data_IF_473041671669
#
_entry.id   IF_473041671669
#
_cell.length_a   1.000
_cell.length_b   1.000
_cell.length_c   1.000
_cell.angle_alpha   90.00
_cell.angle_beta   90.00
_cell.angle_gamma   90.00
#
_symmetry.space_group_name_H-M   'P 1'
#
loop_
_entity.id
_entity.type
_entity.pdbx_description
1 polymer ?
#
# COMPACT_ATOMS: atom_id res chain seq x y z
N UNK A 1 7.14 -2.95 -19.94
CA UNK A 1 5.89 -3.63 -21.02
C UNK A 1 4.69 -2.94 -19.75
N UNK A 2 4.13 -1.71 -20.09
CA UNK A 2 3.01 -0.84 -19.15
C UNK A 2 1.50 -1.38 -19.09
N UNK A 3 1.56 -2.38 -18.14
CA UNK A 3 0.13 -3.10 -18.49
C UNK A 3 -0.92 -1.92 -17.73
N UNK A 4 -2.19 -1.95 -18.53
CA UNK A 4 -3.29 -1.21 -17.82
C UNK A 4 -3.70 -1.72 -17.04
N UNK A 5 -4.61 -1.84 -16.04
CA UNK A 5 -5.24 -2.51 -15.13
C UNK A 5 -6.79 -2.06 -16.06
N UNK A 6 -6.85 -0.57 -16.07
CA UNK A 6 -8.43 -0.32 -16.59
C UNK A 6 -8.22 1.30 -16.90
N UNK A 7 -9.60 1.54 -17.95
CA UNK A 7 -9.41 2.59 -18.33
C UNK A 7 -10.63 2.75 -18.34
N UNK A 8 -11.36 4.04 -17.64
CA UNK A 8 -12.81 4.23 -17.15
C UNK A 8 -13.14 5.38 -17.75
N UNK A 9 -14.39 5.79 -18.06
CA UNK A 9 -14.91 7.07 -19.20
C UNK A 9 -15.67 8.12 -17.87
N UNK A 10 -15.31 9.38 -17.67
CA UNK A 10 -16.50 9.81 -16.43
C UNK A 10 -16.92 10.77 -17.39
N UNK A 11 -18.33 11.17 -17.67
CA UNK A 11 -19.07 12.49 -18.01
C UNK A 11 -18.90 12.74 -19.27
N UNK A 12 -19.73 13.19 -19.85
CA UNK A 12 -19.87 14.15 -21.06
C UNK A 12 -19.34 14.55 -21.86
N UNK A 13 -18.04 14.99 -21.23
CA UNK A 13 -16.82 15.29 -21.58
C UNK A 13 -16.10 14.61 -21.16
N UNK A 14 -15.45 13.12 -21.85
CA UNK A 14 -14.94 11.95 -22.01
C UNK A 14 -13.56 12.64 -21.50
N UNK A 15 -12.99 12.53 -19.83
CA UNK A 15 -11.61 12.01 -19.55
C UNK A 15 -10.89 10.89 -19.60
N UNK A 16 -10.16 9.83 -20.41
CA UNK A 16 -9.64 8.26 -19.94
C UNK A 16 -9.16 9.05 -18.70
N UNK A 17 -9.03 7.92 -17.62
CA UNK A 17 -8.05 7.76 -16.84
C UNK A 17 -7.61 6.31 -16.61
N UNK A 18 -6.14 6.18 -16.77
CA UNK A 18 -5.31 4.94 -17.06
C UNK A 18 -5.35 5.21 -15.23
N UNK A 19 -5.35 3.54 -14.71
CA UNK A 19 -4.96 2.93 -13.69
C UNK A 19 -3.66 1.67 -13.83
N UNK A 20 -2.16 2.01 -12.84
CA UNK A 20 -1.18 0.96 -13.12
C UNK A 20 -1.08 0.40 -11.62
N UNK A 21 -1.05 -0.84 -11.81
CA UNK A 21 -0.81 -2.28 -11.10
C UNK A 21 0.90 -1.71 -10.80
N UNK A 22 1.64 -2.19 -9.85
CA UNK A 22 2.68 -1.65 -9.13
C UNK A 22 3.67 -3.27 -9.83
N UNK A 23 3.44 -4.59 -8.90
CA UNK A 23 3.73 -5.81 -9.25
C UNK A 23 3.60 -6.37 -10.69
N UNK A 24 4.90 -6.31 -11.31
CA UNK A 24 4.43 -7.11 -12.85
C UNK A 24 3.56 -6.49 -13.76
N UNK A 25 3.30 -4.96 -13.44
CA UNK A 25 3.71 -3.92 -14.39
C UNK A 25 4.23 -2.94 -14.90
N UNK A 26 4.29 -1.68 -13.62
CA UNK A 26 4.70 -1.01 -13.55
C UNK A 26 6.51 -1.07 -13.46
N UNK A 27 6.36 -2.01 -12.02
CA UNK A 27 7.75 -2.82 -11.92
C UNK A 27 8.21 -3.43 -12.29
N UNK A 28 10.07 -3.62 -12.98
CA UNK A 28 10.56 -4.96 -13.00
C UNK A 28 10.67 -5.82 -11.88
N UNK A 29 10.80 -6.71 -12.67
CA UNK A 29 11.31 -7.93 -11.32
C UNK A 29 12.75 -8.13 -10.32
N UNK A 30 12.99 -6.11 -10.77
CA UNK A 30 13.56 -6.34 -9.42
C UNK A 30 13.04 -5.02 -8.32
N UNK A 31 11.88 -4.75 -8.82
CA UNK A 31 10.84 -3.95 -7.97
C UNK A 31 11.32 -2.94 -8.12
N UNK A 32 11.41 -2.40 -10.01
CA UNK A 32 11.93 -0.83 -10.19
C UNK A 32 11.44 -0.42 -10.87
N UNK A 33 11.13 0.65 -11.27
CA UNK A 33 10.55 1.34 -12.50
C UNK A 33 11.93 1.95 -13.61
N UNK A 34 11.84 1.09 -14.98
CA UNK A 34 12.55 1.20 -15.94
C UNK A 34 12.81 2.84 -16.20
N UNK A 35 13.54 2.99 -17.08
CA UNK A 35 13.96 4.61 -17.79
C UNK A 35 12.74 4.47 -18.68
N UNK A 36 12.79 3.54 -19.63
CA UNK A 36 11.79 3.68 -20.59
C UNK A 36 10.09 3.66 -19.74
N UNK A 37 10.17 2.93 -18.61
CA UNK A 37 8.63 3.20 -17.96
C UNK A 37 8.85 4.96 -17.57
N UNK A 38 9.45 5.50 -16.96
CA UNK A 38 9.44 6.97 -16.50
C UNK A 38 9.64 7.91 -17.92
N UNK A 39 10.14 7.75 -19.01
CA UNK A 39 9.67 8.22 -19.94
C UNK A 39 8.63 8.27 -20.48
N UNK A 40 7.85 6.99 -20.56
CA UNK A 40 6.18 6.88 -20.95
C UNK A 40 5.30 7.35 -19.52
N UNK A 41 5.75 7.41 -18.82
CA UNK A 41 5.13 8.23 -17.90
C UNK A 41 4.98 10.02 -17.73
N UNK A 42 5.81 10.43 -18.21
CA UNK A 42 6.65 11.44 -18.60
C UNK A 42 5.29 12.06 -19.83
N UNK A 43 5.59 11.32 -20.59
CA UNK A 43 5.10 12.09 -21.69
C UNK A 43 3.52 11.49 -22.15
N UNK A 44 2.90 10.93 -20.91
CA UNK A 44 1.26 10.63 -20.55
C UNK A 44 0.90 12.40 -19.92
N UNK A 45 2.04 12.77 -19.20
CA UNK A 45 1.90 13.89 -18.48
C UNK A 45 1.91 14.92 -19.22
N UNK A 46 2.72 14.99 -20.41
CA UNK A 46 3.05 16.05 -21.46
C UNK A 46 2.03 16.18 -22.50
N UNK A 47 1.08 14.86 -22.23
CA UNK A 47 0.10 14.66 -22.97
C UNK A 47 -1.74 15.19 -22.81
N UNK A 48 -1.91 15.74 -21.01
CA UNK A 48 -2.99 15.52 -19.98
C UNK A 48 -3.63 14.56 -19.90
N UNK A 49 -2.96 13.13 -20.39
CA UNK A 49 -3.80 11.89 -20.04
C UNK A 49 -3.27 11.51 -18.14
N UNK A 50 -4.71 11.58 -17.97
CA UNK A 50 -4.65 11.19 -16.71
C UNK A 50 -4.29 9.92 -16.38
N UNK A 51 -3.61 9.60 -15.46
CA UNK A 51 -3.34 8.57 -14.83
C UNK A 51 -2.92 8.29 -13.29
N UNK A 52 -3.16 7.25 -12.39
CA UNK A 52 -2.93 6.66 -11.40
C UNK A 52 -2.16 5.35 -10.99
N UNK A 53 -1.74 4.96 -9.87
CA UNK A 53 -1.70 3.79 -9.18
C UNK A 53 -2.83 2.78 -8.53
N UNK A 54 -3.13 1.73 -8.66
CA UNK A 54 -3.65 0.83 -8.13
C UNK A 54 -3.11 -0.43 -7.33
N UNK A 55 -3.08 -0.57 -5.80
CA UNK A 55 -1.66 -1.80 -5.60
C UNK A 55 -2.27 -2.37 -4.57
N UNK A 56 -2.20 -3.80 -4.43
CA UNK A 56 -2.23 -4.61 -3.37
C UNK A 56 -1.41 -4.29 -2.12
N UNK A 57 0.35 -3.32 -2.69
CA UNK A 57 1.04 -3.00 -1.34
C UNK A 57 0.35 -2.03 -0.76
N UNK A 58 1.18 -1.69 0.10
CA UNK A 58 0.81 -0.66 1.51
C UNK A 58 1.26 0.26 1.10
N UNK A 59 0.46 1.46 1.41
CA UNK A 59 0.97 3.07 1.34
C UNK A 59 2.84 3.47 1.17
N UNK A 60 3.17 2.77 2.44
CA UNK A 60 4.39 3.17 2.43
C UNK A 60 5.52 2.38 1.15
N UNK A 61 5.22 0.82 1.34
CA UNK A 61 5.65 0.21 0.37
C UNK A 61 5.77 0.86 -1.06
N UNK A 62 4.43 0.74 -1.62
CA UNK A 62 4.27 2.02 -2.69
C UNK A 62 4.96 3.15 -2.80
N UNK A 63 5.30 4.21 -2.61
CA UNK A 63 5.33 5.62 -2.16
C UNK A 63 6.65 5.24 -2.41
N UNK A 64 7.49 4.55 -1.03
CA UNK A 64 8.75 4.10 -1.92
C UNK A 64 9.53 3.60 -2.73
N UNK A 65 9.06 3.12 -3.44
CA UNK A 65 8.96 2.61 -5.03
C UNK A 65 8.78 3.80 -6.11
N UNK A 66 7.54 4.59 -5.93
CA UNK A 66 7.40 5.52 -6.99
C UNK A 66 7.94 6.73 -6.75
N UNK A 67 8.61 6.86 -5.55
CA UNK A 67 9.84 7.81 -5.66
C UNK A 67 10.22 8.41 -6.33
N UNK A 68 10.23 9.88 -6.77
CA UNK A 68 10.49 10.84 -8.29
C UNK A 68 9.76 10.84 -9.39
N UNK A 69 8.77 9.88 -9.05
CA UNK A 69 7.57 10.00 -10.19
C UNK A 69 6.15 11.07 -9.92
N UNK A 70 5.89 11.23 -11.11
CA UNK A 70 5.00 12.77 -10.80
C UNK A 70 3.12 11.96 -10.81
N UNK A 71 3.05 10.86 -9.90
CA UNK A 71 1.97 10.86 -9.96
C UNK A 71 1.02 11.23 -8.78
N UNK A 72 -0.04 12.45 -9.70
CA UNK A 72 -0.83 13.92 -8.98
C UNK A 72 -2.10 13.90 -8.30
N UNK A 73 -2.88 12.61 -9.10
CA UNK A 73 -3.90 12.23 -8.73
C UNK A 73 -3.70 11.21 -7.63
N UNK A 74 -5.25 10.83 -7.06
CA UNK A 74 -5.18 9.96 -5.88
C UNK A 74 -4.55 8.47 -6.13
N UNK A 75 -3.98 7.73 -5.33
CA UNK A 75 -3.46 6.70 -5.31
C UNK A 75 -4.31 5.30 -4.34
N UNK A 76 -4.39 4.19 -4.73
CA UNK A 76 -5.00 3.12 -4.13
C UNK A 76 -3.88 2.51 -4.04
N UNK A 77 -4.20 1.80 -2.46
CA UNK A 77 -3.40 1.00 -1.82
C UNK A 77 -4.09 0.16 -0.93
N UNK A 78 -2.93 -0.74 -0.30
CA UNK A 78 -4.09 -1.98 0.11
C UNK A 78 -5.16 -2.86 -0.20
N UNK A 79 -5.04 -2.85 -1.27
CA UNK A 79 -6.38 -3.58 -2.22
C UNK A 79 -7.21 -2.68 -2.47
N UNK A 80 -7.16 -1.13 -2.17
CA UNK A 80 -8.41 -0.69 -2.34
C UNK A 80 -9.14 0.08 -0.69
N UNK A 81 -8.36 -0.39 0.12
CA UNK A 81 -8.57 0.19 2.00
C UNK A 81 -7.83 1.54 1.76
N UNK A 82 -7.19 1.56 1.31
CA UNK A 82 -6.38 3.20 1.81
C UNK A 82 -5.96 4.04 0.61
N UNK A 83 -6.74 5.44 0.69
CA UNK A 83 -6.69 6.23 -0.96
C UNK A 83 -6.09 6.85 -0.13
N UNK A 84 -4.71 7.54 -1.09
CA UNK A 84 -3.69 8.63 -0.73
C UNK A 84 -4.41 9.53 -2.05
N UNK A 85 -4.81 11.16 -1.55
CA UNK A 85 -4.96 12.15 -2.64
C UNK A 85 -3.48 13.13 -1.99
N UNK A 86 -2.58 12.66 -2.93
CA UNK A 86 -1.50 13.89 -2.44
C UNK A 86 -1.55 15.14 -2.67
N UNK A 87 -2.70 15.95 -3.67
CA UNK A 87 -2.82 16.98 -3.96
C UNK A 87 -3.68 17.28 -2.41
N UNK A 88 -4.58 16.81 -2.03
CA UNK A 88 -5.39 17.58 -1.03
C UNK A 88 -4.53 16.98 0.33
N UNK A 89 -3.47 16.30 0.41
CA UNK A 89 -2.83 15.93 1.48
C UNK A 89 -3.48 14.82 2.54
N UNK A 90 -4.43 14.19 1.65
CA UNK A 90 -5.64 13.29 2.21
C UNK A 90 -5.39 11.95 2.84
N UNK A 91 -5.52 11.29 3.55
CA UNK A 91 -5.78 9.88 3.46
C UNK A 91 -7.43 9.67 3.75
N UNK A 92 -7.62 8.39 3.40
CA UNK A 92 -9.17 8.06 3.55
C UNK A 92 -8.50 6.61 3.74
N UNK A 93 -9.05 6.01 4.81
CA UNK A 93 -9.58 4.11 5.03
C UNK A 93 -10.82 3.99 4.79
N UNK A 94 -10.77 2.99 3.94
CA UNK A 94 -12.37 2.47 3.81
C UNK A 94 -12.40 1.11 4.17
N UNK A 95 -13.19 0.07 4.44
CA UNK A 95 -13.36 -1.38 4.63
C UNK A 95 -12.78 -1.87 5.53
N UNK A 96 -12.00 -1.21 6.32
CA UNK A 96 -11.31 -1.74 7.53
C UNK A 96 -11.95 -2.79 8.10
N UNK A 97 -11.37 -4.01 8.59
CA UNK A 97 -11.54 -4.81 9.65
C UNK A 97 -11.97 -4.58 11.15
N UNK A 98 -13.42 -4.83 11.40
CA UNK A 98 -14.12 -4.76 12.58
C UNK A 98 -12.52 -5.48 13.60
N UNK A 99 -12.50 -5.03 14.89
CA UNK A 99 -12.13 -5.26 16.09
C UNK A 99 -12.38 -6.73 16.16
N UNK A 100 -13.38 -7.91 16.28
CA UNK A 100 -14.19 -8.81 16.50
C UNK A 100 -13.08 -9.54 15.16
N UNK A 101 -13.68 -8.67 13.74
CA UNK A 101 -12.58 -9.77 12.78
C UNK A 101 -11.44 -9.94 13.08
N UNK A 102 -10.59 -8.95 13.43
CA UNK A 102 -9.08 -9.27 13.68
C UNK A 102 -8.94 -9.89 14.78
N UNK A 103 -9.90 -10.27 15.57
CA UNK A 103 -9.39 -10.91 16.74
C UNK A 103 -9.32 -12.49 16.76
N UNK A 104 -10.29 -12.99 15.50
CA UNK A 104 -10.86 -14.07 15.02
C UNK A 104 -9.54 -14.55 14.08
N UNK A 105 -9.23 -13.64 13.16
CA UNK A 105 -8.31 -13.99 12.63
C UNK A 105 -7.22 -13.86 12.92
N UNK A 106 -6.52 -13.00 14.05
CA UNK A 106 -5.14 -13.47 14.85
C UNK A 106 -5.35 -14.85 15.84
N UNK A 107 -6.73 -15.36 16.15
CA UNK A 107 -6.94 -16.36 16.76
C UNK A 107 -6.76 -17.72 15.66
N UNK A 108 -7.08 -17.77 14.73
CA UNK A 108 -6.86 -18.96 14.06
C UNK A 108 -5.72 -18.53 12.89
N UNK A 109 -4.82 -17.63 13.16
CA UNK A 109 -3.78 -17.39 12.80
C UNK A 109 -2.46 -18.67 14.07
N UNK A 110 -2.42 -17.88 15.16
CA UNK A 110 -1.75 -18.49 16.67
C UNK A 110 -2.31 -19.86 16.83
N UNK A 111 -3.32 -20.40 16.64
CA UNK A 111 -4.03 -21.92 16.04
C UNK A 111 -3.68 -22.53 15.10
N UNK A 112 -2.85 -21.95 14.51
CA UNK A 112 -2.33 -22.59 12.74
C UNK A 112 -0.30 -22.43 13.10
N UNK A 113 0.21 -22.12 13.87
CA UNK A 113 0.93 -21.68 14.07
C UNK A 113 1.82 -20.70 13.15
N UNK A 114 0.83 -19.70 12.73
CA UNK A 114 1.44 -18.99 12.02
C UNK A 114 1.09 -17.33 12.73
N UNK A 115 2.43 -16.45 12.04
CA UNK A 115 2.68 -15.08 12.71
C UNK A 115 1.87 -14.12 12.01
N UNK A 116 1.08 -13.48 12.55
CA UNK A 116 -0.25 -12.49 11.51
C UNK A 116 0.62 -11.16 11.98
N UNK A 117 0.62 -10.67 10.52
CA UNK A 117 1.19 -9.35 10.78
C UNK A 117 0.38 -8.08 10.39
N UNK A 118 0.19 -7.59 11.46
CA UNK A 118 -1.51 -6.38 11.17
C UNK A 118 -0.34 -4.94 10.81
N UNK A 119 -0.92 -4.77 9.76
CA UNK A 119 -0.67 -3.38 9.03
C UNK A 119 -1.61 -2.09 9.72
N UNK A 120 -1.63 -1.00 9.85
CA UNK A 120 -2.12 -0.14 10.71
C UNK A 120 -1.62 1.09 10.01
N UNK A 121 -2.56 2.17 10.18
CA UNK A 121 -2.27 3.61 10.45
C UNK A 121 -3.02 4.60 11.50
N UNK A 122 -2.08 5.15 12.26
CA UNK A 122 -2.67 6.39 13.41
C UNK A 122 -2.84 7.52 12.21
N UNK A 123 -4.34 7.65 12.22
CA UNK A 123 -4.70 8.61 11.93
C UNK A 123 -4.88 9.99 12.73
N UNK A 124 -4.22 9.96 13.73
CA UNK A 124 -4.25 11.25 14.47
C UNK A 124 -2.68 11.65 14.82
N UNK A 125 -1.88 10.59 13.87
CA UNK A 125 -0.61 11.32 14.11
C UNK A 125 -0.26 11.97 12.53
N UNK A 126 -0.14 14.02 12.98
CA UNK A 126 0.34 14.35 11.81
C UNK A 126 1.10 13.63 10.39
N UNK A 127 2.12 12.82 10.92
CA UNK A 127 3.14 11.90 10.24
C UNK A 127 2.23 10.44 9.54
N UNK A 128 0.88 10.43 9.97
CA UNK A 128 0.16 9.53 9.55
C UNK A 128 1.15 8.15 9.84
N UNK A 129 1.41 7.89 10.98
CA UNK A 129 2.52 6.96 11.69
C UNK A 129 1.89 5.46 11.24
N UNK A 130 2.72 4.44 10.84
CA UNK A 130 2.25 3.13 10.25
C UNK A 130 3.15 2.64 11.13
N UNK A 131 1.82 1.41 11.72
CA UNK A 131 2.42 1.29 12.72
C UNK A 131 2.20 -0.89 12.04
N UNK A 132 3.13 -1.78 12.32
CA UNK A 132 3.15 -3.07 11.93
C UNK A 132 2.95 -4.17 13.51
N UNK A 133 2.00 -4.40 14.01
CA UNK A 133 1.90 -5.40 15.01
C UNK A 133 1.66 -6.73 14.64
N UNK A 134 2.66 -7.41 15.53
CA UNK A 134 3.01 -8.76 15.51
C UNK A 134 3.40 -9.97 16.43
N UNK A 135 3.01 -11.10 16.16
CA UNK A 135 3.38 -11.91 17.64
C UNK A 135 5.00 -12.23 17.30
N UNK A 136 5.31 -12.71 18.17
CA UNK A 136 6.41 -13.86 17.67
C UNK A 136 6.86 -14.60 16.38
N UNK A 137 7.94 -14.02 16.28
CA UNK A 137 7.93 -15.13 14.79
C UNK A 137 8.48 -16.63 15.38
N UNK A 138 8.20 -17.40 14.38
CA UNK A 138 7.84 -18.74 14.79
C UNK A 138 8.55 -19.57 13.09
N UNK A 139 8.44 -18.98 11.96
CA UNK A 139 8.85 -19.28 11.17
C UNK A 139 10.07 -18.67 10.10
N UNK A 140 11.15 -19.02 9.15
CA UNK A 140 12.16 -18.24 8.76
C UNK A 140 11.54 -17.12 8.00
N UNK A 141 10.75 -17.22 7.17
CA UNK A 141 9.96 -16.39 6.52
C UNK A 141 8.96 -14.86 7.25
N UNK A 142 8.88 -15.73 8.24
CA UNK A 142 8.47 -14.14 9.67
C UNK A 142 9.72 -13.50 9.86
N UNK A 143 11.03 -14.21 10.45
CA UNK A 143 11.93 -13.07 10.52
C UNK A 143 12.50 -12.29 9.19
N UNK A 144 12.53 -13.08 8.14
CA UNK A 144 12.98 -12.69 7.23
C UNK A 144 12.28 -11.28 6.49
N UNK A 145 10.95 -11.25 6.81
CA UNK A 145 9.87 -9.91 6.75
C UNK A 145 9.92 -8.76 7.66
N UNK A 146 10.36 -9.14 8.82
CA UNK A 146 10.92 -8.98 10.03
C UNK A 146 12.21 -8.12 9.90
N UNK A 147 13.41 -8.62 8.94
CA UNK A 147 14.75 -7.98 9.65
C UNK A 147 14.91 -7.59 7.91
N UNK A 148 14.31 -8.01 6.87
CA UNK A 148 15.19 -7.77 5.40
C UNK A 148 13.75 -6.33 5.36
N UNK A 149 12.62 -6.60 5.26
CA UNK A 149 11.06 -5.65 4.60
C UNK A 149 11.03 -4.64 5.42
N UNK A 150 10.60 -4.90 6.94
CA UNK A 150 9.66 -4.41 7.66
C UNK A 150 11.27 -3.02 8.53
N UNK A 151 12.21 -3.64 8.67
CA UNK A 151 13.10 -3.19 9.11
C UNK A 151 13.75 -1.51 8.17
N UNK A 152 13.52 -1.64 6.71
CA UNK A 152 13.77 -0.85 5.39
C UNK A 152 12.73 0.27 5.60
N UNK A 153 11.64 0.25 6.34
CA UNK A 153 10.23 1.32 6.42
C UNK A 153 10.59 1.84 7.36
N UNK A 154 9.98 3.10 7.17
CA UNK A 154 9.62 4.00 8.43
C UNK A 154 8.56 3.60 9.58
N UNK A 155 7.72 2.11 9.06
CA UNK A 155 6.53 1.54 9.92
C UNK A 155 7.56 1.23 11.27
N UNK A 156 6.90 1.75 12.13
CA UNK A 156 7.11 0.99 14.14
C UNK A 156 6.52 -0.09 14.32
N UNK A 157 7.44 -0.81 14.44
CA UNK A 157 6.79 -2.62 14.81
C UNK A 157 6.68 -2.57 16.48
N UNK A 158 5.25 -3.23 16.49
CA UNK A 158 4.89 -3.50 17.80
C UNK A 158 4.28 -4.79 18.37
N UNK A 159 4.43 -5.25 19.59
CA UNK A 159 3.87 -6.50 19.80
C UNK A 159 2.51 -6.91 19.50
N UNK A 160 1.78 -7.92 19.20
CA UNK A 160 0.17 -8.21 19.10
C UNK A 160 -0.21 -7.70 20.78
N UNK A 161 -0.26 -7.59 21.72
CA UNK A 161 -0.45 -7.76 22.98
C UNK A 161 -0.86 -6.42 23.07
N UNK A 162 -0.09 -5.44 22.69
CA UNK A 162 -0.25 -4.01 22.49
C UNK A 162 -1.38 -3.34 21.66
N UNK A 163 -1.79 -4.11 20.52
CA UNK A 163 -3.05 -3.93 20.29
C UNK A 163 -4.06 -4.48 20.49
N UNK A 164 -4.14 -5.56 21.28
CA UNK A 164 -5.19 -5.83 21.68
C UNK A 164 -5.68 -5.42 22.84
N UNK A 165 -4.38 -4.81 23.54
CA UNK A 165 -4.98 -4.23 24.49
C UNK A 165 -5.15 -2.65 24.24
N UNK A 166 -5.36 -2.22 22.98
CA UNK A 166 -5.92 -0.70 22.96
C UNK A 166 -7.18 -1.20 22.31
N UNK A 167 -8.02 -2.03 21.87
CA UNK A 167 -8.82 -2.19 21.34
C UNK A 167 -9.87 -3.74 22.39
N UNK A 168 -9.15 -3.63 23.60
CA UNK A 168 -10.28 -4.38 24.94
C UNK A 168 -11.51 -2.94 24.95
#
# INVERSE_FOLDING_TARGET
MVGIILKERLGTNCMDLIFFDLDGTLLNKSSEISSFTKETLGLLGERDIAFTVATGRTMHSAQFVLQGQSFVLPHIYNNGVAIWDPAGNALTLENLLAPSEVNLIIEHAVNNNITPFINTVNMDSPDREHVIYHSSPKHQVEHDLIEKYFSRTKARLASIESYLLMHI
#
